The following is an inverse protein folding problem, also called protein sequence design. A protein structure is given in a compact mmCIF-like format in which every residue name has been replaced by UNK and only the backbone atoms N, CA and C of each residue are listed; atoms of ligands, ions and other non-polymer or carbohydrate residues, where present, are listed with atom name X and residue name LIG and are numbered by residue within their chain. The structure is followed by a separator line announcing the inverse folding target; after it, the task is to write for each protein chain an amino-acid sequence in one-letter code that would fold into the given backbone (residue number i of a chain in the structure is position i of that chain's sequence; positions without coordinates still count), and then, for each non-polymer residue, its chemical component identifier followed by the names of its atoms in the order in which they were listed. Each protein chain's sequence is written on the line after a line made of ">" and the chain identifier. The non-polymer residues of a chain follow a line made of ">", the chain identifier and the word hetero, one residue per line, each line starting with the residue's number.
data_IF_629624999058
#
_entry.id   IF_629624999058
#
_cell.length_a   1.000
_cell.length_b   1.000
_cell.length_c   1.000
_cell.angle_alpha   90.00
_cell.angle_beta   90.00
_cell.angle_gamma   90.00
#
_symmetry.space_group_name_H-M   'P 1'
#
loop_
_entity.id
_entity.type
_entity.pdbx_description
1 polymer ?
#
# COMPACT_ATOMS: atom_id res chain seq x y z
N UNK A 1 32.67 54.78 32.74
CA UNK A 1 31.43 54.31 32.39
C UNK A 1 31.61 54.51 30.91
N UNK A 2 31.73 53.85 30.11
CA UNK A 2 31.62 53.99 28.58
C UNK A 2 30.21 54.01 28.08
N UNK A 3 30.04 54.35 27.18
CA UNK A 3 28.41 54.58 26.24
C UNK A 3 28.10 53.54 25.63
N UNK A 4 26.95 52.98 26.06
CA UNK A 4 26.77 51.52 25.19
C UNK A 4 26.42 51.77 23.66
N UNK A 5 26.97 50.84 22.81
CA UNK A 5 27.01 50.67 21.35
C UNK A 5 25.92 50.57 20.99
N UNK A 6 24.57 50.68 19.68
CA UNK A 6 23.14 50.53 19.13
C UNK A 6 23.82 49.34 19.02
N UNK A 7 22.79 48.34 19.63
CA UNK A 7 22.23 46.77 19.16
C UNK A 7 21.11 46.83 17.73
N UNK A 8 21.91 46.44 16.42
CA UNK A 8 21.31 46.62 15.35
C UNK A 8 20.26 44.83 15.52
N UNK A 9 19.14 45.04 15.16
CA UNK A 9 18.41 43.80 15.16
C UNK A 9 18.11 43.99 13.71
N UNK A 10 18.68 42.05 13.26
CA UNK A 10 18.45 42.44 11.87
C UNK A 10 16.97 42.37 11.59
N UNK A 11 16.59 42.79 10.85
CA UNK A 11 15.05 42.47 10.34
C UNK A 11 14.87 41.09 9.31
N UNK A 12 14.21 40.44 9.73
CA UNK A 12 13.11 38.87 9.71
C UNK A 12 12.93 39.26 8.19
N UNK A 13 13.14 38.61 6.94
CA UNK A 13 12.44 39.03 5.87
C UNK A 13 11.96 37.30 5.86
N UNK A 14 10.91 37.51 5.28
CA UNK A 14 10.01 36.07 5.67
C UNK A 14 10.86 35.45 4.43
N UNK A 15 11.02 34.13 4.99
CA UNK A 15 11.60 33.07 3.84
C UNK A 15 10.36 32.90 3.29
N UNK A 16 10.21 32.19 1.24
CA UNK A 16 8.81 32.15 0.84
C UNK A 16 8.70 30.18 1.48
N UNK A 17 7.45 29.87 1.96
CA UNK A 17 7.10 28.81 1.82
C UNK A 17 7.02 28.08 0.96
N UNK A 18 7.94 26.81 1.23
CA UNK A 18 7.84 26.03 -0.13
C UNK A 18 6.40 24.89 0.06
N UNK A 19 5.85 25.11 -1.16
CA UNK A 19 4.40 24.23 -1.50
C UNK A 19 3.80 23.22 -0.69
N UNK A 20 3.26 23.33 0.27
CA UNK A 20 2.25 22.72 0.85
C UNK A 20 1.43 22.13 -0.06
N UNK A 21 1.19 21.26 -0.78
CA UNK A 21 0.37 20.67 -1.30
C UNK A 21 -1.10 21.34 -0.75
N UNK A 22 -2.37 22.08 -1.54
CA UNK A 22 -2.80 22.35 -1.03
C UNK A 22 -4.57 21.62 -0.46
N UNK A 23 -5.10 21.45 0.51
CA UNK A 23 -5.93 20.82 1.69
C UNK A 23 -7.21 21.80 1.51
N UNK A 24 -7.97 21.88 0.82
CA UNK A 24 -9.31 22.79 1.43
C UNK A 24 -9.65 23.76 0.24
N UNK A 25 -10.34 23.38 -1.13
CA UNK A 25 -11.33 24.22 -1.94
C UNK A 25 -12.75 23.44 -2.15
N UNK A 26 -13.53 24.54 -0.66
CA UNK A 26 -14.97 23.63 -0.74
C UNK A 26 -15.41 24.72 -1.93
N UNK A 27 -16.73 23.52 -2.60
CA UNK A 27 -17.41 23.87 -3.39
C UNK A 27 -18.20 25.49 -4.15
N UNK A 28 -17.99 24.76 -5.66
CA UNK A 28 -19.08 25.19 -6.04
C UNK A 28 -19.42 24.67 -7.96
N UNK A 29 -20.32 23.53 -8.09
CA UNK A 29 -21.06 23.85 -9.56
C UNK A 29 -20.27 22.85 -10.32
N UNK A 30 -20.09 21.94 -10.91
CA UNK A 30 -19.83 21.34 -11.78
C UNK A 30 -21.17 20.02 -11.93
N UNK A 31 -22.08 19.81 -12.64
CA UNK A 31 -23.46 19.01 -12.47
C UNK A 31 -22.67 17.70 -12.98
N UNK A 32 -23.26 16.46 -12.30
CA UNK A 32 -22.50 15.16 -12.82
C UNK A 32 -23.07 14.77 -14.04
N UNK A 33 -22.60 15.11 -15.13
CA UNK A 33 -22.92 14.01 -16.17
C UNK A 33 -23.30 12.79 -16.31
N UNK A 34 -24.21 12.84 -16.86
CA UNK A 34 -25.25 11.18 -16.10
C UNK A 34 -24.31 9.90 -16.63
N UNK A 35 -24.71 8.97 -16.33
CA UNK A 35 -24.02 7.67 -16.78
C UNK A 35 -24.01 7.47 -17.82
N UNK A 36 -22.78 7.45 -18.15
CA UNK A 36 -22.45 6.95 -20.16
C UNK A 36 -22.57 5.58 -19.22
N UNK A 37 -23.36 4.84 -20.80
CA UNK A 37 -23.81 3.65 -20.75
C UNK A 37 -22.73 2.32 -21.13
N UNK A 38 -21.72 2.62 -19.79
CA UNK A 38 -20.83 1.03 -19.95
C UNK A 38 -21.71 -0.09 -19.98
N UNK A 39 -21.24 -1.37 -20.57
CA UNK A 39 -21.32 -2.46 -20.27
C UNK A 39 -21.98 -3.04 -19.30
N UNK A 40 -22.98 -3.44 -18.43
CA UNK A 40 -23.91 -3.67 -17.36
C UNK A 40 -21.71 -4.90 -16.34
N UNK A 41 -21.93 -4.56 -15.28
CA UNK A 41 -20.71 -5.07 -14.62
C UNK A 41 -21.33 -6.59 -15.08
N UNK A 42 -20.24 -7.41 -14.68
CA UNK A 42 -20.05 -8.85 -14.88
C UNK A 42 -20.43 -9.57 -13.12
N UNK A 43 -21.90 -9.88 -12.67
CA UNK A 43 -21.52 -10.45 -11.37
C UNK A 43 -20.96 -12.13 -11.45
N UNK A 44 -20.41 -12.56 -10.39
CA UNK A 44 -20.44 -13.73 -9.94
C UNK A 44 -21.53 -14.35 -8.71
N UNK A 45 -21.66 -15.16 -8.79
CA UNK A 45 -22.97 -16.00 -8.25
C UNK A 45 -23.03 -15.01 -6.90
N UNK A 46 -23.96 -14.32 -6.53
CA UNK A 46 -24.41 -13.88 -5.14
C UNK A 46 -24.80 -14.91 -4.05
N UNK A 47 -23.40 -15.97 -3.62
CA UNK A 47 -23.25 -16.72 -2.48
C UNK A 47 -23.44 -16.48 -1.35
N UNK A 48 -24.73 -16.94 -0.52
CA UNK A 48 -24.25 -17.05 1.07
C UNK A 48 -22.84 -17.82 1.11
N UNK A 49 -22.49 -17.86 2.03
CA UNK A 49 -21.06 -18.32 2.57
C UNK A 49 -20.96 -19.24 1.79
N UNK A 50 -19.90 -19.09 0.72
CA UNK A 50 -19.60 -20.20 -0.32
C UNK A 50 -19.00 -21.01 0.20
N UNK A 51 -19.20 -22.37 0.41
CA UNK A 51 -18.71 -23.59 1.27
C UNK A 51 -17.48 -24.48 0.64
N UNK A 52 -16.97 -23.71 -0.33
CA UNK A 52 -15.89 -23.83 -1.17
C UNK A 52 -14.59 -24.33 -0.11
N UNK A 53 -13.97 -25.53 0.72
CA UNK A 53 -12.52 -24.85 1.50
C UNK A 53 -11.53 -24.71 0.80
N UNK A 54 -11.25 -22.88 0.60
CA UNK A 54 -9.40 -22.97 0.03
C UNK A 54 -8.48 -23.68 1.18
N UNK A 55 -8.15 -24.70 0.74
CA UNK A 55 -7.12 -25.62 1.33
C UNK A 55 -6.01 -24.90 0.81
N UNK A 56 -4.81 -24.16 2.39
CA UNK A 56 -3.59 -24.24 1.90
C UNK A 56 -2.28 -25.42 1.41
N UNK A 57 -1.88 -24.94 0.23
CA UNK A 57 -0.58 -25.78 -0.16
C UNK A 57 0.24 -25.72 1.00
N UNK A 58 0.92 -27.12 0.86
CA UNK A 58 2.07 -26.74 1.73
C UNK A 58 3.49 -26.04 1.39
N UNK A 59 4.42 -25.47 2.12
CA UNK A 59 5.66 -24.95 1.95
C UNK A 59 5.20 -23.73 2.47
N UNK A 60 5.82 -23.08 0.74
CA UNK A 60 5.48 -21.79 0.69
C UNK A 60 4.50 -20.93 0.85
N UNK A 61 3.03 -21.71 0.48
CA UNK A 61 1.28 -21.08 0.35
C UNK A 61 1.56 -20.93 2.60
N UNK A 62 2.20 -21.65 3.16
CA UNK A 62 1.66 -21.79 4.41
C UNK A 62 2.66 -20.76 5.04
N UNK A 63 3.55 -20.21 4.68
CA UNK A 63 4.78 -19.35 5.32
C UNK A 63 4.22 -18.03 4.99
N UNK A 64 3.88 -17.86 3.60
CA UNK A 64 3.17 -16.34 3.25
C UNK A 64 1.84 -16.21 3.85
N UNK A 65 1.33 -16.93 4.35
CA UNK A 65 0.08 -16.77 4.89
C UNK A 65 0.09 -16.95 6.61
N UNK A 66 1.32 -17.12 6.91
CA UNK A 66 1.66 -17.11 8.26
C UNK A 66 1.99 -15.63 8.77
N UNK A 67 3.00 -15.17 7.76
CA UNK A 67 3.40 -13.74 7.68
C UNK A 67 2.21 -12.82 7.34
N UNK A 68 1.41 -12.70 6.38
CA UNK A 68 0.05 -12.01 5.82
C UNK A 68 -1.10 -12.06 7.62
N UNK A 69 -1.14 -13.20 8.37
CA UNK A 69 -1.90 -13.69 9.29
C UNK A 69 -1.43 -12.53 10.58
N UNK A 70 -0.03 -12.62 10.50
CA UNK A 70 1.11 -11.70 11.88
C UNK A 70 0.80 -10.36 11.68
N UNK A 71 0.79 -9.91 9.88
CA UNK A 71 0.52 -8.41 9.31
C UNK A 71 -0.64 -8.13 10.22
N UNK A 72 -1.88 -8.96 9.60
CA UNK A 72 -3.55 -8.49 9.82
C UNK A 72 -3.72 -8.70 11.57
N UNK A 73 -2.73 -9.32 12.12
CA UNK A 73 -2.68 -9.28 13.47
C UNK A 73 -2.64 -7.73 14.42
N UNK A 74 -0.82 -7.70 14.00
CA UNK A 74 -0.08 -6.92 14.72
C UNK A 74 -0.58 -5.46 14.00
N UNK A 75 -1.31 -5.21 13.28
CA UNK A 75 -1.94 -4.31 12.58
C UNK A 75 -3.19 -4.00 12.50
N UNK A 76 -4.45 -4.72 13.15
CA UNK A 76 -5.58 -4.70 13.46
C UNK A 76 -6.28 -4.95 12.19
N UNK A 77 -5.92 -5.14 11.06
CA UNK A 77 -6.62 -4.99 9.73
C UNK A 77 -7.56 -5.47 9.24
N UNK A 78 -7.95 -6.16 10.54
CA UNK A 78 -9.51 -7.13 10.29
C UNK A 78 -10.33 -7.33 11.21
N UNK A 79 -11.24 -6.75 11.79
CA UNK A 79 -12.49 -6.57 12.70
C UNK A 79 -14.26 -7.68 12.17
N UNK A 80 -14.42 -8.06 13.10
CA UNK A 80 -16.06 -8.03 13.49
C UNK A 80 -16.97 -7.16 12.65
N UNK A 81 -17.54 -7.61 11.48
CA UNK A 81 -18.68 -7.16 10.33
C UNK A 81 -17.78 -6.84 9.08
N UNK A 82 -16.04 -7.04 8.95
CA UNK A 82 -16.05 -6.47 7.67
C UNK A 82 -16.52 -7.05 6.55
N UNK A 83 -16.30 -6.30 5.90
CA UNK A 83 -16.66 -6.56 4.13
C UNK A 83 -15.37 -5.90 3.00
N UNK A 84 -14.70 -6.51 2.96
CA UNK A 84 -13.27 -6.40 2.08
C UNK A 84 -13.42 -6.72 0.90
N UNK A 85 -12.96 -5.64 0.02
CA UNK A 85 -13.00 -5.25 -1.11
C UNK A 85 -11.63 -5.64 -1.60
N UNK A 86 -11.01 -6.61 -2.38
CA UNK A 86 -10.12 -6.85 -2.64
C UNK A 86 -9.61 -6.46 -4.12
N UNK A 87 -9.10 -5.43 -4.50
CA UNK A 87 -8.73 -4.95 -5.80
C UNK A 87 -7.86 -6.14 -6.41
N UNK A 88 -8.31 -6.84 -7.38
CA UNK A 88 -7.44 -8.01 -8.26
C UNK A 88 -6.89 -7.09 -9.41
N UNK A 89 -6.27 -6.62 -9.66
CA UNK A 89 -5.29 -6.06 -11.14
C UNK A 89 -4.86 -7.19 -12.10
N UNK A 90 -5.14 -8.25 -11.79
CA UNK A 90 -4.82 -9.23 -12.91
C UNK A 90 -3.22 -9.50 -12.40
N UNK A 91 -2.21 -9.33 -11.75
CA UNK A 91 -0.92 -9.19 -11.40
C UNK A 91 -0.81 -10.31 -10.25
N UNK A 92 0.24 -10.49 -10.29
CA UNK A 92 0.86 -11.89 -9.44
C UNK A 92 0.23 -11.23 -7.99
N UNK A 93 0.50 -10.21 -7.72
CA UNK A 93 0.11 -9.52 -6.04
C UNK A 93 -1.36 -9.58 -5.51
N UNK A 94 -2.14 -9.27 -6.30
CA UNK A 94 -3.38 -9.25 -6.48
C UNK A 94 -4.18 -10.39 -6.18
N UNK A 95 -3.88 -11.72 -6.69
CA UNK A 95 -4.26 -13.29 -6.95
C UNK A 95 -3.95 -13.59 -5.66
N UNK A 96 -2.26 -13.51 -5.33
CA UNK A 96 -1.88 -13.70 -3.90
C UNK A 96 -2.46 -13.44 -3.10
N UNK A 97 -3.32 -11.85 -2.60
CA UNK A 97 -3.78 -11.48 -2.06
C UNK A 97 -5.53 -11.74 -1.49
N UNK A 98 -6.08 -12.26 -2.73
CA UNK A 98 -6.84 -12.64 -2.85
C UNK A 98 -7.22 -13.86 -1.67
N UNK A 99 -5.85 -14.82 -2.59
CA UNK A 99 -6.20 -16.29 -2.18
C UNK A 99 -5.51 -16.41 -0.85
N UNK A 100 -4.74 -16.11 -0.02
CA UNK A 100 -4.15 -15.84 1.21
C UNK A 100 -5.77 -14.84 2.38
N UNK A 101 -5.79 -13.57 1.62
CA UNK A 101 -6.72 -13.22 2.49
C UNK A 101 -8.04 -13.53 3.17
N UNK A 102 -8.56 -14.39 1.72
CA UNK A 102 -9.70 -15.51 1.66
C UNK A 102 -10.31 -16.41 2.25
N UNK A 103 -8.63 -16.87 2.58
CA UNK A 103 -8.30 -18.33 3.23
C UNK A 103 -7.83 -17.79 4.57
N UNK A 104 -7.67 -16.68 5.15
CA UNK A 104 -7.62 -16.38 6.54
C UNK A 104 -9.01 -15.39 7.31
N UNK A 105 -9.76 -14.74 6.38
CA UNK A 105 -11.35 -14.27 7.00
C UNK A 105 -12.19 -15.57 6.97
N UNK A 106 -12.38 -16.92 6.06
CA UNK A 106 -13.03 -18.03 6.63
C UNK A 106 -12.24 -18.58 8.11
N UNK A 107 -11.23 -17.98 8.49
CA UNK A 107 -10.84 -18.82 9.75
C UNK A 107 -10.65 -17.75 10.87
N UNK A 108 -10.90 -17.07 10.93
CA UNK A 108 -11.22 -15.43 12.46
C UNK A 108 -12.68 -16.12 12.82
N UNK A 109 -12.41 -16.01 14.20
CA UNK A 109 -13.39 -16.32 15.04
C UNK A 109 -14.66 -15.28 15.29
N UNK A 110 -14.88 -14.10 14.03
CA UNK A 110 -16.20 -13.43 13.66
C UNK A 110 -16.65 -13.21 12.42
N UNK A 111 -17.28 -12.56 12.07
CA UNK A 111 -18.13 -12.99 10.37
C UNK A 111 -17.02 -11.57 10.15
N UNK A 112 -16.57 -11.96 8.82
CA UNK A 112 -16.18 -11.22 8.04
C UNK A 112 -16.21 -11.60 6.33
N UNK A 113 -16.17 -10.99 5.27
CA UNK A 113 -16.46 -11.26 3.68
C UNK A 113 -15.10 -10.66 3.38
N UNK A 114 -14.84 -11.12 1.71
CA UNK A 114 -14.31 -10.48 0.63
C UNK A 114 -15.19 -10.80 -0.54
N UNK A 115 -15.04 -9.59 -0.86
CA UNK A 115 -15.26 -9.56 -2.55
C UNK A 115 -14.35 -9.02 -3.33
N UNK A 116 -14.02 -10.29 -4.40
CA UNK A 116 -12.74 -9.53 -5.59
C UNK A 116 -13.51 -8.81 -6.37
N UNK A 117 -13.05 -7.60 -6.63
CA UNK A 117 -13.35 -6.46 -7.56
C UNK A 117 -11.93 -6.30 -9.16
N UNK A 118 -12.29 -6.42 -9.85
CA UNK A 118 -11.48 -5.69 -10.93
C UNK A 118 -12.48 -5.21 -12.00
N UNK A 119 -11.08 -4.05 -12.54
CA UNK A 119 -11.38 -2.96 -13.56
C UNK A 119 -11.14 -2.91 -14.84
N UNK A 120 -11.70 -3.29 -15.83
CA UNK A 120 -10.99 -3.54 -17.45
C UNK A 120 -11.18 -2.11 -17.74
N UNK A 121 -9.81 -0.98 -17.92
CA UNK A 121 -9.72 0.25 -18.34
C UNK A 121 -9.55 0.50 -18.97
N UNK A 122 -10.26 -0.70 -20.55
CA UNK A 122 -10.64 -1.02 -22.00
C UNK A 122 -9.09 -0.57 -22.40
N UNK A 123 -8.14 -0.99 -21.61
CA UNK A 123 -6.62 -0.95 -22.62
C UNK A 123 -6.66 -1.72 -24.18
N UNK A 124 -6.60 -1.52 -24.96
CA UNK A 124 -5.76 -1.45 -26.17
C UNK A 124 -5.02 -2.97 -26.05
N UNK A 125 -5.93 -3.83 -26.35
CA UNK A 125 -5.44 -5.73 -26.35
C UNK A 125 -5.23 -6.38 -24.78
N UNK A 126 -6.51 -5.65 -24.37
CA UNK A 126 -6.57 -6.38 -23.03
C UNK A 126 -7.67 -7.64 -23.55
N UNK A 127 -7.11 -8.59 -22.68
CA UNK A 127 -8.11 -9.79 -22.84
C UNK A 127 -8.13 -10.00 -21.06
N UNK A 128 -9.39 -9.80 -20.77
CA UNK A 128 -10.08 -9.88 -19.27
C UNK A 128 -10.68 -11.50 -19.29
N UNK A 129 -10.31 -12.38 -20.53
CA UNK A 129 -10.92 -13.61 -20.09
C UNK A 129 -10.68 -14.77 -19.34
N UNK A 130 -8.73 -14.69 -19.25
CA UNK A 130 -8.54 -15.55 -18.27
C UNK A 130 -9.07 -15.24 -16.63
N UNK A 131 -8.78 -14.12 -16.34
CA UNK A 131 -9.19 -13.81 -15.17
C UNK A 131 -10.28 -14.12 -14.95
N UNK A 132 -11.39 -13.68 -15.86
CA UNK A 132 -13.06 -13.93 -15.52
C UNK A 132 -13.57 -15.36 -14.99
N UNK A 133 -12.53 -15.97 -16.64
CA UNK A 133 -12.95 -17.93 -15.74
C UNK A 133 -12.25 -17.96 -15.05
N UNK A 134 -11.25 -17.94 -14.43
CA UNK A 134 -10.63 -17.54 -12.90
C UNK A 134 -11.14 -17.54 -12.04
N UNK A 135 -11.89 -15.97 -11.85
CA UNK A 135 -12.58 -15.67 -11.16
C UNK A 135 -14.02 -16.78 -10.55
N UNK A 136 -14.63 -16.99 -11.76
CA UNK A 136 -15.15 -17.81 -11.87
C UNK A 136 -15.26 -19.24 -11.12
N UNK A 137 -14.69 -19.72 -11.34
CA UNK A 137 -13.73 -21.23 -10.68
C UNK A 137 -13.49 -20.92 -9.29
N UNK A 138 -12.89 -19.75 -8.77
CA UNK A 138 -12.66 -19.30 -7.65
C UNK A 138 -13.05 -19.59 -6.56
N UNK A 139 -14.27 -19.62 -6.49
CA UNK A 139 -15.68 -19.71 -5.54
C UNK A 139 -15.47 -18.40 -4.55
N UNK A 140 -14.85 -17.50 -4.97
CA UNK A 140 -14.91 -15.83 -4.13
C UNK A 140 -16.47 -15.21 -5.32
N UNK A 141 -17.20 -14.61 -4.15
CA UNK A 141 -17.70 -13.11 -4.55
C UNK A 141 -17.28 -12.41 -5.62
N UNK A 142 -17.61 -12.20 -6.51
CA UNK A 142 -16.60 -10.97 -7.47
C UNK A 142 -17.34 -10.27 -8.09
N UNK A 143 -16.92 -9.43 -9.11
CA UNK A 143 -17.46 -8.04 -9.65
C UNK A 143 -16.41 -7.73 -10.81
N UNK A 144 -16.42 -7.43 -11.94
CA UNK A 144 -15.75 -7.22 -13.41
C UNK A 144 -16.39 -6.12 -13.30
N UNK A 145 -15.75 -5.06 -13.63
CA UNK A 145 -15.97 -3.14 -13.62
C UNK A 145 -15.48 -3.39 -15.28
N UNK A 146 -16.35 -2.52 -15.78
CA UNK A 146 -15.34 -1.85 -17.04
C UNK A 146 -16.03 -0.59 -17.61
N UNK A 147 -15.04 0.25 -17.65
CA UNK A 147 -14.99 1.88 -17.86
C UNK A 147 -13.60 2.29 -18.74
N UNK A 148 -13.69 3.00 -19.66
CA UNK A 148 -12.62 3.21 -20.39
C UNK A 148 -11.82 4.83 -19.18
N UNK A 149 -11.37 4.00 -18.75
CA UNK A 149 -10.01 5.51 -18.34
C UNK A 149 -8.37 5.58 -18.77
N UNK A 150 -8.83 4.82 -19.88
CA UNK A 150 -7.61 4.93 -20.30
C UNK A 150 -7.10 5.93 -21.53
N UNK A 151 -8.36 6.08 -22.15
CA UNK A 151 -8.43 6.94 -23.27
C UNK A 151 -8.44 8.53 -22.49
N UNK A 152 -9.18 8.58 -21.48
CA UNK A 152 -8.86 9.54 -20.69
C UNK A 152 -7.77 10.26 -20.12
N UNK A 153 -6.96 9.09 -19.59
CA UNK A 153 -5.25 9.62 -19.11
C UNK A 153 -4.48 9.39 -20.16
N UNK A 154 -4.95 8.96 -21.60
CA UNK A 154 -3.94 9.71 -22.93
C UNK A 154 -4.30 10.68 -23.21
N UNK A 155 -5.79 11.37 -23.14
CA UNK A 155 -6.16 13.00 -23.50
C UNK A 155 -5.49 14.04 -22.56
N UNK A 156 -5.29 13.76 -21.68
CA UNK A 156 -4.79 14.54 -20.34
C UNK A 156 -3.55 14.46 -20.00
N UNK A 157 -2.86 13.84 -19.88
CA UNK A 157 -1.19 13.96 -20.06
C UNK A 157 -0.66 14.62 -20.81
N UNK A 158 -0.16 15.80 -20.92
CA UNK A 158 0.90 16.30 -21.67
C UNK A 158 2.16 15.10 -22.78
N UNK A 159 2.58 15.66 -23.68
CA UNK A 159 3.55 14.32 -24.49
C UNK A 159 4.79 14.38 -23.47
N UNK A 160 5.34 13.11 -22.77
CA UNK A 160 6.42 13.44 -21.69
C UNK A 160 5.78 13.29 -20.16
N UNK A 161 4.53 13.41 -19.99
CA UNK A 161 3.97 13.26 -18.53
C UNK A 161 3.98 11.91 -18.00
N UNK A 162 3.90 12.10 -16.52
CA UNK A 162 3.83 10.66 -15.73
C UNK A 162 2.15 10.40 -16.19
N UNK A 163 1.87 9.01 -16.92
CA UNK A 163 0.83 8.18 -16.99
C UNK A 163 0.30 7.98 -15.43
N UNK A 164 0.64 7.28 -14.73
CA UNK A 164 0.66 6.46 -13.46
C UNK A 164 -0.17 7.59 -12.65
N UNK A 165 0.32 8.89 -12.57
CA UNK A 165 -0.63 9.74 -11.56
C UNK A 165 -1.92 9.38 -11.77
N UNK A 166 -2.18 10.08 -12.79
CA UNK A 166 -4.14 10.31 -13.24
C UNK A 166 -4.89 8.85 -12.96
N UNK A 167 -3.55 8.21 -13.79
CA UNK A 167 -4.49 6.93 -13.89
C UNK A 167 -4.84 5.60 -12.34
N UNK A 168 -3.46 6.17 -11.28
CA UNK A 168 -4.28 5.75 -10.07
C UNK A 168 -4.98 6.27 -9.46
N UNK A 169 -5.23 7.77 -9.93
CA UNK A 169 -6.81 8.64 -9.14
C UNK A 169 -7.78 8.18 -9.56
N UNK A 170 -8.30 7.90 -10.93
CA UNK A 170 -9.09 7.35 -11.95
C UNK A 170 -9.80 5.79 -11.39
N UNK A 171 -8.86 4.55 -11.23
CA UNK A 171 -8.50 3.84 -11.34
C UNK A 171 -9.70 3.63 -9.54
N UNK A 172 -8.67 4.38 -8.44
CA UNK A 172 -9.05 4.65 -6.89
C UNK A 172 -10.60 5.13 -7.16
N UNK A 173 -11.21 5.76 -8.02
CA UNK A 173 -12.49 6.41 -7.62
C UNK A 173 -13.16 5.42 -8.35
N UNK A 174 -13.09 4.33 -9.28
CA UNK A 174 -14.12 3.77 -9.65
C UNK A 174 -14.03 2.41 -8.10
N UNK A 175 -12.88 2.11 -7.98
CA UNK A 175 -13.04 1.08 -7.61
C UNK A 175 -13.85 1.27 -6.04
N UNK A 176 -13.47 2.67 -5.13
CA UNK A 176 -14.15 3.17 -3.98
C UNK A 176 -15.47 3.49 -4.32
N UNK A 177 -16.25 3.96 -5.69
CA UNK A 177 -17.51 3.70 -5.87
C UNK A 177 -18.10 2.62 -5.58
N UNK A 178 -17.70 1.36 -6.12
CA UNK A 178 -17.61 -0.17 -6.07
C UNK A 178 -17.75 -1.05 -4.67
N UNK A 179 -16.56 -0.58 -3.97
CA UNK A 179 -16.84 -0.03 -2.45
C UNK A 179 -18.19 -0.02 -1.56
N UNK A 180 -18.67 1.30 -2.26
CA UNK A 180 -19.56 1.45 -1.51
C UNK A 180 -21.26 1.70 -2.07
N UNK A 181 -21.32 0.70 -3.11
CA UNK A 181 -22.16 0.10 -4.02
C UNK A 181 -22.26 -1.17 -3.27
N UNK A 182 -21.30 -1.75 -2.95
CA UNK A 182 -21.00 -2.94 -1.92
C UNK A 182 -21.39 -3.04 -0.81
N UNK A 183 -21.16 -2.06 -0.18
CA UNK A 183 -21.39 -2.03 0.97
C UNK A 183 -20.08 -2.61 2.13
N UNK A 184 -18.88 -2.32 1.16
CA UNK A 184 -17.60 -2.72 1.45
C UNK A 184 -16.89 -1.42 2.52
N UNK A 185 -16.74 -1.98 3.86
CA UNK A 185 -15.75 -1.20 4.80
C UNK A 185 -14.18 -0.69 4.59
N UNK A 186 -13.91 -1.76 4.17
CA UNK A 186 -12.08 -1.90 3.26
C UNK A 186 -11.82 -2.35 2.27
N UNK A 187 -11.08 -1.58 1.76
CA UNK A 187 -9.92 -1.86 0.85
C UNK A 187 -9.00 -2.77 0.73
N UNK A 188 -9.02 -4.13 0.06
CA UNK A 188 -7.09 -4.45 0.52
C UNK A 188 -6.74 -4.49 -0.90
N UNK A 189 -5.00 -3.89 -0.65
CA UNK A 189 -4.16 -3.73 -1.82
C UNK A 189 -3.05 -5.04 -1.81
N UNK A 190 -2.47 -5.57 -2.74
CA UNK A 190 -1.48 -6.04 -2.95
C UNK A 190 -0.35 -5.49 -3.24
N UNK A 191 -0.15 -4.57 -2.34
CA UNK A 191 1.21 -4.03 -2.05
C UNK A 191 2.18 -4.74 -0.85
N UNK A 192 3.27 -4.79 -1.28
CA UNK A 192 3.96 -6.04 -0.35
C UNK A 192 5.57 -5.62 -0.12
N UNK A 193 6.36 -6.11 0.18
CA UNK A 193 7.51 -5.45 0.92
C UNK A 193 8.47 -4.44 0.33
N UNK A 194 8.92 -4.89 -0.57
CA UNK A 194 9.48 -4.05 -1.89
C UNK A 194 8.92 -2.54 -2.45
N UNK A 195 7.45 -3.16 -2.55
CA UNK A 195 6.26 -1.28 -2.63
C UNK A 195 7.22 -0.77 -1.59
N UNK A 196 6.83 -1.04 -0.59
CA UNK A 196 6.65 -0.21 0.83
C UNK A 196 8.75 0.03 0.62
N UNK A 197 9.14 -0.37 0.97
CA UNK A 197 10.83 0.10 0.72
C UNK A 197 11.34 0.91 -0.51
N UNK A 198 10.48 0.57 -1.69
CA UNK A 198 10.95 1.28 -2.83
C UNK A 198 10.05 3.13 -2.26
N UNK A 199 9.26 2.97 -1.97
CA UNK A 199 8.60 4.13 -1.87
C UNK A 199 8.61 4.87 -0.43
N UNK A 200 9.52 4.27 0.53
CA UNK A 200 10.14 4.82 1.56
C UNK A 200 11.68 5.31 0.97
N UNK A 201 12.45 4.69 -0.01
CA UNK A 201 13.57 5.44 -0.54
C UNK A 201 13.37 6.49 -1.23
N UNK A 202 11.86 5.92 -1.89
CA UNK A 202 11.61 7.61 -3.36
C UNK A 202 11.84 8.72 -2.20
N UNK A 203 10.92 8.29 -1.16
CA UNK A 203 10.11 9.43 -0.02
C UNK A 203 11.97 10.15 0.79
N UNK A 204 12.74 9.41 0.45
CA UNK A 204 13.71 9.60 1.45
C UNK A 204 15.20 10.81 0.42
N UNK A 205 15.02 9.59 -0.69
CA UNK A 205 16.30 10.69 -1.55
C UNK A 205 15.18 11.44 -2.50
N UNK A 206 14.29 11.43 -2.81
CA UNK A 206 13.33 12.62 -3.55
C UNK A 206 12.70 13.89 -2.70
N UNK A 207 12.13 13.30 -1.59
CA UNK A 207 10.91 13.74 -0.97
C UNK A 207 10.96 14.24 0.26
N UNK A 208 11.76 14.05 0.96
CA UNK A 208 13.15 14.86 2.28
C UNK A 208 12.07 14.32 3.38
N UNK A 209 11.72 13.07 3.02
CA UNK A 209 10.58 12.36 4.37
C UNK A 209 10.96 11.22 4.39
N UNK A 210 10.84 10.75 6.03
CA UNK A 210 10.72 9.47 6.97
C UNK A 210 9.35 9.18 6.32
N UNK A 211 8.99 8.38 5.55
CA UNK A 211 7.58 8.00 5.03
C UNK A 211 7.95 6.84 4.43
N UNK A 212 7.49 5.67 4.51
CA UNK A 212 7.02 4.53 3.76
C UNK A 212 5.14 4.70 3.56
N UNK A 213 4.83 3.19 3.42
CA UNK A 213 3.17 2.98 2.91
C UNK A 213 3.08 2.24 4.37
N UNK A 214 2.69 3.18 5.17
CA UNK A 214 1.23 2.29 5.98
C UNK A 214 0.93 0.74 6.07
N UNK A 215 0.32 0.16 6.86
CA UNK A 215 -0.15 -1.17 7.03
C UNK A 215 -2.15 -1.02 6.77
N UNK A 216 -2.40 0.11 7.44
CA UNK A 216 -3.60 0.80 7.17
C UNK A 216 -3.79 2.62 7.12
N UNK A 217 -4.68 2.33 6.55
CA UNK A 217 -5.24 3.93 6.65
C UNK A 217 -6.45 4.26 5.97
N UNK A 218 -7.00 5.49 7.22
CA UNK A 218 -8.45 5.69 6.91
C UNK A 218 -8.40 6.64 5.58
N UNK A 219 -9.60 6.83 4.55
CA UNK A 219 -9.39 7.78 3.56
C UNK A 219 -9.79 9.14 4.03
N UNK A 220 -9.75 9.79 3.06
CA UNK A 220 -9.61 11.67 3.73
C UNK A 220 -11.21 12.17 3.42
N UNK A 221 -11.99 11.28 3.32
CA UNK A 221 -13.19 10.99 3.63
C UNK A 221 -14.01 10.51 4.45
N UNK A 222 -13.25 9.34 5.49
CA UNK A 222 -13.72 8.72 6.23
C UNK A 222 -14.51 7.56 6.03
N UNK A 223 -14.71 7.57 4.88
CA UNK A 223 -15.50 5.95 4.16
C UNK A 223 -14.45 4.65 4.49
N UNK A 224 -13.69 4.82 3.81
CA UNK A 224 -12.82 3.58 3.48
C UNK A 224 -11.71 2.80 4.70
N UNK A 225 -10.92 2.12 5.47
CA UNK A 225 -10.26 1.75 5.27
C UNK A 225 -9.49 1.19 4.55
N UNK A 226 -8.60 1.65 3.74
CA UNK A 226 -7.17 0.92 3.00
C UNK A 226 -6.10 -0.24 3.95
N UNK A 227 -5.69 -1.35 3.21
CA UNK A 227 -5.14 -2.18 4.00
C UNK A 227 -4.62 -2.71 3.27
N UNK A 228 -3.00 -3.69 3.63
CA UNK A 228 -2.15 -4.07 2.57
C UNK A 228 -1.51 -5.09 3.41
N UNK A 229 -2.32 -6.46 3.54
CA UNK A 229 -1.79 -7.29 4.57
C UNK A 229 -0.79 -7.85 3.92
N UNK A 230 0.15 -7.91 2.67
CA UNK A 230 0.78 -8.25 2.34
C UNK A 230 2.59 -7.72 2.33
N UNK A 231 2.00 -6.38 3.12
CA UNK A 231 3.26 -5.53 3.58
C UNK A 231 4.69 -5.97 4.19
N UNK A 232 4.49 -7.27 4.77
CA UNK A 232 5.50 -7.97 5.35
C UNK A 232 6.08 -8.74 4.02
N UNK A 233 5.24 -9.50 3.29
CA UNK A 233 5.83 -10.41 2.43
C UNK A 233 6.94 -9.75 1.10
N UNK A 234 7.82 -10.61 0.73
CA UNK A 234 8.77 -10.49 -0.03
C UNK A 234 8.41 -10.79 -1.62
N UNK A 235 8.95 -9.94 -2.91
CA UNK A 235 8.40 -10.20 -3.90
C UNK A 235 8.71 -11.15 -4.59
N UNK A 236 9.75 -11.93 -4.16
CA UNK A 236 10.44 -13.17 -5.05
C UNK A 236 9.43 -14.67 -4.17
N UNK A 237 8.67 -14.75 -2.94
CA UNK A 237 7.98 -15.43 -2.52
C UNK A 237 6.65 -15.27 -3.21
N UNK A 238 6.07 -14.21 -3.40
CA UNK A 238 4.75 -13.76 -3.50
C UNK A 238 4.51 -14.24 -5.16
N UNK A 239 5.55 -13.89 -6.36
CA UNK A 239 6.00 -14.34 -7.72
C UNK A 239 6.11 -16.00 -7.55
N UNK A 240 6.87 -16.16 -6.98
CA UNK A 240 6.85 -17.74 -6.68
C UNK A 240 5.71 -18.42 -6.47
N UNK A 241 4.69 -18.22 -5.17
CA UNK A 241 3.58 -18.58 -5.26
C UNK A 241 2.43 -18.21 -6.10
N UNK A 242 2.56 -17.59 -7.16
CA UNK A 242 1.97 -16.94 -8.15
C UNK A 242 1.91 -18.01 -9.36
N UNK A 243 3.35 -18.44 -10.17
CA UNK A 243 4.21 -19.30 -10.73
C UNK A 243 3.03 -21.05 -10.36
N UNK A 244 3.44 -21.58 -8.53
CA UNK A 244 3.29 -22.77 -8.21
C UNK A 244 1.84 -22.81 -8.32
N UNK A 245 0.83 -21.89 -8.15
CA UNK A 245 -0.45 -21.76 -8.32
C UNK A 245 -1.07 -21.05 -9.79
N UNK A 246 -0.47 -21.21 -10.49
CA UNK A 246 -0.63 -20.81 -12.05
C UNK A 246 -1.99 -20.07 -12.35
N UNK A 247 -1.63 -19.17 -11.65
CA UNK A 247 -2.28 -17.67 -11.88
C UNK A 247 -2.18 -17.13 -13.27
N UNK A 248 -3.49 -16.37 -14.49
CA UNK A 248 -3.67 -16.01 -15.40
C UNK A 248 -3.18 -14.40 -15.03
N UNK A 249 -1.78 -14.73 -15.06
CA UNK A 249 -0.95 -12.95 -14.51
C UNK A 249 -1.53 -12.54 -16.32
N UNK A 250 -2.46 -11.01 -15.91
CA UNK A 250 -2.83 -10.36 -17.48
C UNK A 250 -1.38 -9.33 -17.35
N UNK A 251 -0.79 -9.25 -18.55
CA UNK A 251 -0.48 -8.12 -19.23
C UNK A 251 -0.55 -6.91 -18.76
N UNK A 252 0.27 -6.00 -18.20
CA UNK A 252 -0.48 -4.70 -18.34
C UNK A 252 0.42 -3.79 -18.82
N UNK A 253 -0.03 -3.75 -20.25
CA UNK A 253 0.88 -2.40 -21.20
C UNK A 253 0.82 -1.01 -20.61
N UNK A 254 -0.10 -0.67 -20.03
CA UNK A 254 0.20 0.97 -19.35
C UNK A 254 0.88 1.16 -18.18
N UNK A 255 1.14 0.07 -17.56
CA UNK A 255 1.84 0.41 -16.26
C UNK A 255 3.52 -0.28 -16.60
N UNK A 256 3.66 -0.31 -18.01
CA UNK A 256 4.70 -0.42 -18.64
C UNK A 256 5.72 1.01 -18.48
N UNK A 257 6.88 0.67 -17.00
CA UNK A 257 7.62 1.49 -16.85
C UNK A 257 8.23 2.41 -18.07
N UNK A 258 7.32 3.52 -17.89
CA UNK A 258 8.12 4.55 -18.46
C UNK A 258 9.53 4.40 -18.05
N UNK A 259 10.98 4.25 -19.22
CA UNK A 259 12.09 4.14 -18.86
C UNK A 259 12.70 5.39 -17.99
N UNK A 260 13.43 5.24 -16.85
CA UNK A 260 13.84 6.58 -15.90
C UNK A 260 12.94 6.66 -14.97
N UNK A 261 11.87 5.78 -14.05
CA UNK A 261 11.24 6.29 -13.36
C UNK A 261 12.46 6.02 -11.98
N UNK A 262 11.98 7.20 -10.80
CA UNK A 262 12.27 7.19 -9.87
C UNK A 262 12.28 5.78 -9.23
N UNK A 263 10.96 4.80 -9.44
CA UNK A 263 10.84 3.63 -8.28
C UNK A 263 12.47 2.67 -8.76
N UNK A 264 12.02 2.43 -10.54
CA UNK A 264 13.17 1.44 -10.97
C UNK A 264 14.14 1.73 -10.59
N UNK A 265 14.93 2.81 -10.45
CA UNK A 265 16.50 3.03 -9.84
C UNK A 265 16.35 2.81 -8.51
N UNK A 266 15.52 2.97 -7.79
CA UNK A 266 15.07 2.94 -5.85
C UNK A 266 15.29 1.08 -6.02
N UNK A 267 14.24 0.41 -6.68
CA UNK A 267 14.59 -1.11 -6.70
C UNK A 267 15.75 -1.89 -7.05
N UNK A 268 16.53 -1.28 -8.27
CA UNK A 268 17.63 -1.51 -8.73
C UNK A 268 19.05 -1.53 -7.21
N UNK A 269 18.78 0.21 -6.87
CA UNK A 269 19.66 0.37 -5.43
C UNK A 269 19.28 -0.60 -4.19
N UNK A 270 17.73 -1.42 -4.10
CA UNK A 270 17.67 -2.41 -3.30
C UNK A 270 18.08 -3.51 -3.30
N UNK A 271 18.53 -3.93 -4.68
CA UNK A 271 19.44 -5.30 -5.21
C UNK A 271 20.40 -5.59 -5.27
N UNK A 272 20.69 -3.86 -5.49
CA UNK A 272 22.34 -3.64 -5.28
C UNK A 272 22.68 -3.55 -3.71
N UNK A 273 22.03 -3.08 -2.95
CA UNK A 273 22.31 -3.35 -1.01
C UNK A 273 22.01 -4.59 -0.76
N UNK A 274 21.21 -5.62 -1.27
CA UNK A 274 21.03 -6.67 -1.12
C UNK A 274 22.02 -7.74 -1.36
N UNK A 275 22.97 -7.68 -2.29
CA UNK A 275 23.92 -7.98 -3.07
C UNK A 275 24.84 -7.93 -1.99
N UNK A 276 25.35 -6.71 -1.05
CA UNK A 276 26.45 -6.37 -0.02
C UNK A 276 25.90 -7.53 0.95
N UNK A 277 24.89 -6.97 1.83
CA UNK A 277 23.86 -7.74 2.74
C UNK A 277 22.80 -8.42 2.21
N UNK A 278 22.47 -9.22 2.40
CA UNK A 278 21.14 -10.39 1.94
C UNK A 278 20.06 -10.01 3.23
N UNK A 279 20.29 -9.29 4.15
CA UNK A 279 19.09 -9.17 5.21
C UNK A 279 19.16 -7.68 5.47
N UNK A 280 19.25 -6.53 4.41
CA UNK A 280 18.96 -5.32 3.95
C UNK A 280 17.35 -4.96 4.15
N UNK A 281 16.96 -5.47 3.68
CA UNK A 281 15.32 -5.12 3.09
C UNK A 281 15.02 -6.09 4.41
N UNK A 282 15.22 -6.67 5.08
CA UNK A 282 14.27 -6.86 6.45
C UNK A 282 14.85 -6.04 7.48
N UNK A 283 16.39 -5.90 7.89
CA UNK A 283 16.85 -4.29 8.39
C UNK A 283 16.31 -3.28 8.13
N UNK A 284 15.66 -2.88 7.05
CA UNK A 284 15.16 -0.90 6.78
C UNK A 284 13.64 -1.73 7.13
N UNK A 285 12.79 -2.96 6.85
CA UNK A 285 11.55 -2.92 7.57
C UNK A 285 11.32 -2.41 8.91
N UNK A 286 12.36 -3.26 9.72
CA UNK A 286 12.62 -3.66 11.17
C UNK A 286 12.99 -1.95 11.09
N UNK A 287 13.63 -1.31 10.79
CA UNK A 287 14.09 0.61 11.51
C UNK A 287 12.40 0.80 11.14
N UNK A 288 11.58 0.88 10.11
CA UNK A 288 10.34 1.66 9.89
C UNK A 288 9.81 1.76 10.80
N UNK A 289 9.87 -0.20 11.89
CA UNK A 289 9.11 0.06 13.07
C UNK A 289 9.91 0.18 14.21
N UNK A 290 10.93 0.38 14.83
CA UNK A 290 11.47 0.82 15.55
C UNK A 290 12.74 2.61 15.19
N UNK A 291 11.21 3.27 15.35
CA UNK A 291 12.19 4.52 15.41
C UNK A 291 12.09 5.17 16.98
N UNK A 292 12.90 5.95 17.03
CA UNK A 292 13.31 6.95 18.17
C UNK A 292 12.95 8.30 18.25
N UNK A 293 11.87 8.76 18.68
CA UNK A 293 11.30 9.94 18.05
C UNK A 293 12.48 11.25 18.83
N UNK A 294 12.96 11.18 20.08
CA UNK A 294 14.32 12.15 20.47
C UNK A 294 14.86 12.15 19.95
N UNK A 295 15.41 11.54 18.48
CA UNK A 295 16.33 11.51 17.86
C UNK A 295 16.34 12.14 16.17
N UNK A 296 14.79 12.28 16.15
CA UNK A 296 14.02 13.05 14.87
C UNK A 296 14.25 14.66 14.92
N UNK A 297 14.34 15.30 14.19
CA UNK A 297 14.53 16.47 13.99
C UNK A 297 13.18 17.17 14.20
N UNK A 298 12.35 16.51 13.95
CA UNK A 298 10.80 17.21 13.88
C UNK A 298 10.49 17.13 15.55
N UNK A 299 10.10 18.92 15.62
CA UNK A 299 10.12 19.27 17.03
C UNK A 299 8.49 18.87 17.57
N UNK A 300 7.31 18.54 16.48
CA UNK A 300 6.42 18.33 16.83
C UNK A 300 6.53 16.96 17.37
N UNK A 301 7.06 15.64 16.96
CA UNK A 301 7.00 14.50 17.23
C UNK A 301 8.12 14.30 18.61
N UNK A 302 9.02 15.48 18.70
CA UNK A 302 9.43 15.39 19.93
C UNK A 302 8.57 15.79 21.24
N UNK A 303 7.98 16.32 21.11
CA UNK A 303 7.04 16.94 21.68
C UNK A 303 5.85 16.14 22.12
N UNK A 304 4.70 15.77 21.13
CA UNK A 304 4.28 14.69 21.39
C UNK A 304 4.72 13.59 22.04
N UNK A 305 5.99 13.36 21.83
CA UNK A 305 7.03 12.07 22.33
C UNK A 305 7.22 12.68 24.22
N UNK A 306 7.53 13.47 24.78
CA UNK A 306 7.52 14.14 25.45
C UNK A 306 6.20 14.00 26.50
N UNK A 307 5.05 14.53 26.18
CA UNK A 307 4.16 14.21 26.50
C UNK A 307 3.09 12.91 26.49
N UNK A 308 3.58 12.10 26.04
CA UNK A 308 2.78 10.74 25.52
C UNK A 308 2.59 10.23 27.08
N UNK A 309 1.52 9.08 27.04
CA UNK A 309 0.92 8.69 28.22
C UNK A 309 2.42 7.38 29.32
N UNK A 310 2.48 8.02 30.36
CA UNK A 310 4.01 7.25 31.02
C UNK A 310 3.37 5.39 30.54
N UNK A 311 2.68 5.14 30.50
CA UNK A 311 2.16 3.88 30.33
C UNK A 311 3.01 3.11 28.70
N UNK A 312 3.08 4.16 27.80
CA UNK A 312 4.02 3.83 26.81
C UNK A 312 5.30 4.19 27.05
N UNK A 313 6.20 2.82 27.08
CA UNK A 313 7.42 2.90 27.52
C UNK A 313 8.57 3.32 26.26
N UNK A 314 9.53 4.07 27.22
CA UNK A 314 10.37 5.04 26.18
C UNK A 314 11.19 3.51 25.73
N UNK A 315 10.45 3.46 24.25
CA UNK A 315 11.77 2.33 23.51
C UNK A 315 13.60 1.83 23.52
N UNK A 316 14.20 3.21 24.18
CA UNK A 316 15.40 3.04 24.84
C UNK A 316 16.00 2.17 26.24
N UNK A 317 14.43 1.75 26.45
CA UNK A 317 15.08 0.81 27.52
C UNK A 317 15.67 -1.19 27.33
N UNK A 318 14.77 -0.88 25.81
CA UNK A 318 15.54 -2.58 25.71
C UNK A 318 16.87 -3.08 25.49
N UNK A 319 17.79 -2.16 25.70
CA UNK A 319 19.24 -2.29 25.51
C UNK A 319 19.98 -2.87 26.79
N UNK A 320 18.96 -2.61 28.09
CA UNK A 320 19.09 -2.91 29.50
C UNK A 320 19.25 -4.02 30.00
N UNK A 321 18.93 -5.49 29.10
CA UNK A 321 18.34 -6.43 29.37
C UNK A 321 18.79 -7.49 28.87
N UNK A 322 20.38 -7.99 28.92
CA UNK A 322 21.16 -9.11 29.00
C UNK A 322 22.76 -8.81 28.63
N UNK A 323 23.50 -9.62 28.85
CA UNK A 323 24.93 -8.88 28.54
C UNK A 323 24.87 -9.98 27.46
N UNK A 324 25.32 -9.92 26.22
CA UNK A 324 25.36 -11.13 24.80
C UNK A 324 27.48 -10.76 25.28
N UNK A 325 27.42 -12.17 25.73
CA UNK A 325 29.19 -12.46 25.81
C UNK A 325 29.98 -12.18 24.10
N UNK A 326 30.53 -11.66 24.46
CA UNK A 326 31.65 -11.62 23.56
C UNK A 326 31.57 -11.18 22.02
N UNK A 327 32.48 -10.43 21.18
CA UNK A 327 33.25 -10.35 20.89
C UNK A 327 32.85 -9.03 19.45
N UNK A 328 33.67 -8.06 19.24
CA UNK A 328 34.56 -7.31 18.29
C UNK A 328 33.09 -5.89 18.29
N UNK A 329 33.14 -5.11 18.98
CA UNK A 329 33.09 -3.72 18.50
C UNK A 329 34.00 -3.22 17.28
N UNK A 330 33.12 -2.80 16.09
CA UNK A 330 33.66 -1.92 15.12
C UNK A 330 33.90 -0.74 15.73
N UNK A 331 34.81 0.25 15.39
CA UNK A 331 34.88 1.50 15.41
C UNK A 331 33.87 2.62 14.83
N UNK A 332 33.06 3.15 15.41
CA UNK A 332 32.33 4.73 14.62
C UNK A 332 33.16 5.72 14.68
N UNK A 333 33.26 6.29 13.20
CA UNK A 333 33.78 7.61 12.83
C UNK A 333 32.52 8.35 12.90
#
# INVERSE_FOLDING_TARGET
>A
MPPALPVHEPAHEPVPAAAAAPSGASAEGAAPAGPSSGPAPVNGPAAGPASGSVELGPGLERRLYRQMKKTCEDYELLAPGDRILVAVSGGKDSYCLLRLLGALVKRVPFEASVVAVHLDQKQPGYDGKPLADWLAQSGFEYEILSEDTYSVVVEHVEQGGTYCSLCSRLRRGVLYGAAERLGCNKIALGHHREDALETFLMNLFYGGKLQSMPPKYLTDDGRFEVIRPLIQCDEPSIAALAKQLEFPILPCNLCGSQPGLKRDRMAELLTTLEAENPHVKSVMMAALANVCPTHLLDRDVQRAWAERDPEIPAKASLAAGKPRATGRQLPVL
#
